data_IF_718649632061
#
_entry.id   IF_718649632061
#
_cell.length_a   1.000
_cell.length_b   1.000
_cell.length_c   1.000
_cell.angle_alpha   90.00
_cell.angle_beta   90.00
_cell.angle_gamma   90.00
#
_symmetry.space_group_name_H-M   'P 1'
#
loop_
_entity.id
_entity.type
_entity.pdbx_description
1 polymer ?
#
# COMPACT_ATOMS: atom_id res chain seq x y z
N UNK A 1 12.49 9.95 23.22
CA UNK A 1 10.77 9.56 22.60
C UNK A 1 10.67 9.04 21.65
N UNK A 2 11.17 9.16 20.62
CA UNK A 2 11.50 8.69 19.32
C UNK A 2 11.42 7.10 19.52
N UNK A 3 12.57 7.03 20.08
CA UNK A 3 13.29 5.41 19.97
C UNK A 3 11.66 4.47 20.62
N UNK A 4 10.95 5.34 21.30
CA UNK A 4 9.94 4.06 22.15
C UNK A 4 8.68 4.30 21.37
N UNK A 5 8.45 5.25 20.33
CA UNK A 5 7.53 5.55 19.77
C UNK A 5 7.99 4.28 18.39
N UNK A 6 8.86 4.22 17.96
CA UNK A 6 9.16 3.25 16.76
C UNK A 6 9.59 1.66 17.24
N UNK A 7 9.28 1.39 18.68
CA UNK A 7 9.27 0.03 19.30
C UNK A 7 7.75 -0.14 19.06
N UNK A 8 6.86 0.99 19.98
CA UNK A 8 5.82 0.80 19.21
C UNK A 8 4.83 0.47 17.81
N UNK A 9 5.50 1.15 16.92
CA UNK A 9 5.09 1.42 15.86
C UNK A 9 5.34 -0.18 14.96
N UNK A 10 6.68 -0.53 15.16
CA UNK A 10 6.82 -1.81 15.16
C UNK A 10 6.45 -2.66 15.85
N UNK A 11 5.76 -2.87 16.72
CA UNK A 11 5.32 -4.11 17.57
C UNK A 11 3.47 -4.22 16.71
N UNK A 12 3.01 -3.28 16.56
CA UNK A 12 1.82 -2.78 15.71
C UNK A 12 1.62 -3.38 14.00
N UNK A 13 3.13 -3.08 13.30
CA UNK A 13 3.46 -4.16 12.05
C UNK A 13 3.55 -5.32 12.20
N UNK A 14 4.25 -6.12 13.35
CA UNK A 14 4.23 -7.29 13.49
C UNK A 14 2.79 -8.00 14.48
N UNK A 15 2.07 -6.99 15.07
CA UNK A 15 0.64 -7.59 15.30
C UNK A 15 0.08 -7.83 13.63
N UNK A 16 -0.01 -6.73 12.96
CA UNK A 16 -0.82 -6.25 12.20
C UNK A 16 -0.26 -8.05 10.32
N UNK A 17 1.23 -7.89 10.81
CA UNK A 17 1.35 -9.02 10.05
C UNK A 17 1.20 -10.56 10.42
N UNK A 18 1.64 -10.04 11.83
CA UNK A 18 0.52 -12.06 12.38
C UNK A 18 -1.06 -12.52 12.24
N UNK A 19 -1.84 -11.27 12.12
CA UNK A 19 -3.23 -11.33 11.39
C UNK A 19 -2.94 -11.76 10.00
N UNK A 20 -3.23 -10.56 9.31
CA UNK A 20 -2.25 -11.54 8.21
C UNK A 20 -2.17 -12.68 7.64
N UNK A 21 -1.06 -13.12 8.36
CA UNK A 21 -0.27 -14.04 8.27
C UNK A 21 -1.39 -15.49 8.76
N UNK A 22 -2.40 -15.08 9.86
CA UNK A 22 -3.45 -16.03 9.86
C UNK A 22 -4.80 -15.93 8.80
N UNK A 23 -4.95 -15.01 8.37
CA UNK A 23 -5.49 -14.60 7.73
C UNK A 23 -5.55 -15.21 6.20
N UNK A 24 -4.32 -15.02 6.08
CA UNK A 24 -3.78 -16.01 4.56
C UNK A 24 -3.67 -17.59 4.52
N UNK A 25 -3.58 -18.24 6.16
CA UNK A 25 -3.64 -19.72 5.87
C UNK A 25 -5.22 -19.85 6.22
N UNK A 26 -6.04 -18.86 6.48
CA UNK A 26 -7.62 -19.55 6.69
C UNK A 26 -7.94 -19.30 5.26
N UNK A 27 -7.32 -18.42 4.26
CA UNK A 27 -8.08 -17.86 3.03
C UNK A 27 -7.45 -18.90 2.28
N UNK A 28 -6.22 -19.66 2.31
CA UNK A 28 -5.65 -20.64 1.55
C UNK A 28 -6.41 -22.07 1.37
N UNK A 29 -7.61 -22.47 2.60
CA UNK A 29 -8.12 -22.94 2.90
C UNK A 29 -9.02 -23.49 2.29
N UNK A 30 -10.26 -24.53 2.06
CA UNK A 30 -11.39 -25.06 1.17
C UNK A 30 -12.64 -23.95 1.38
N UNK A 31 -12.73 -22.43 1.74
CA UNK A 31 -13.26 -21.58 2.77
C UNK A 31 -14.05 -20.59 1.91
N UNK A 32 -14.05 -20.25 0.86
CA UNK A 32 -14.08 -19.05 0.55
C UNK A 32 -15.58 -18.26 0.75
N UNK A 33 -15.36 -17.62 2.19
CA UNK A 33 -16.31 -16.34 2.87
C UNK A 33 -16.25 -15.82 2.57
N UNK A 34 -14.63 -14.89 2.36
CA UNK A 34 -14.44 -13.75 2.28
C UNK A 34 -14.62 -13.42 0.65
N UNK A 35 -15.40 -11.86 0.27
CA UNK A 35 -15.11 -11.93 -0.75
C UNK A 35 -14.17 -11.16 -1.72
N UNK A 36 -13.53 -11.54 -2.88
CA UNK A 36 -12.36 -11.63 -3.33
C UNK A 36 -11.66 -9.94 -2.91
N UNK A 37 -12.60 -9.14 -3.69
CA UNK A 37 -12.25 -7.59 -2.89
C UNK A 37 -11.67 -7.13 -1.94
N UNK A 38 -12.39 -7.74 -0.71
CA UNK A 38 -12.07 -7.37 0.76
C UNK A 38 -10.49 -8.17 0.69
N UNK A 39 -10.50 -9.77 0.06
CA UNK A 39 -9.10 -10.14 0.15
C UNK A 39 -8.02 -9.74 -0.13
N UNK A 40 -8.22 -9.02 -1.42
CA UNK A 40 -6.87 -8.08 -2.21
C UNK A 40 -6.71 -6.94 -1.65
N UNK A 41 -7.89 -6.08 -1.56
CA UNK A 41 -7.09 -4.81 -1.09
C UNK A 41 -7.44 -5.09 0.74
N UNK A 42 -7.50 -5.46 1.47
CA UNK A 42 -6.97 -5.81 2.82
C UNK A 42 -5.74 -6.46 2.86
N UNK A 43 -5.16 -7.35 1.75
CA UNK A 43 -3.72 -7.64 2.13
C UNK A 43 -2.76 -6.93 1.03
N UNK A 44 -2.86 -5.81 0.79
CA UNK A 44 -2.31 -4.86 -0.02
C UNK A 44 -2.57 -3.82 0.73
N UNK A 45 -3.36 -3.41 1.70
CA UNK A 45 -3.13 -2.70 3.00
C UNK A 45 -2.61 -2.74 4.09
N UNK A 46 -2.97 -4.59 4.27
CA UNK A 46 -2.09 -5.23 5.60
C UNK A 46 -0.57 -4.66 5.08
N UNK A 47 -0.26 -5.06 4.21
CA UNK A 47 1.79 -4.92 3.57
C UNK A 47 2.24 -3.43 3.45
N UNK A 48 1.16 -2.69 3.02
CA UNK A 48 1.32 -1.19 3.19
C UNK A 48 1.77 -0.85 4.39
N UNK A 49 0.74 -1.12 5.62
CA UNK A 49 0.98 -0.87 6.67
C UNK A 49 1.99 -1.26 7.44
N UNK A 50 2.39 -2.64 7.40
CA UNK A 50 3.49 -3.50 7.66
C UNK A 50 4.87 -2.75 7.21
N UNK A 51 4.90 -2.62 5.85
CA UNK A 51 6.36 -1.98 5.36
C UNK A 51 6.09 -0.72 5.57
N UNK A 52 5.47 0.35 6.13
CA UNK A 52 5.72 1.42 6.51
C UNK A 52 6.14 1.35 8.04
N UNK A 53 5.76 0.51 9.03
CA UNK A 53 5.59 0.36 10.40
C UNK A 53 6.93 -0.23 10.07
N UNK A 54 7.19 -0.73 9.58
CA UNK A 54 8.89 -2.01 9.42
C UNK A 54 9.83 -1.41 9.05
N UNK A 55 10.03 -0.69 8.09
CA UNK A 55 10.84 0.12 6.41
C UNK A 55 10.36 1.39 6.50
N UNK A 56 10.27 2.28 7.63
CA UNK A 56 10.11 3.86 7.55
C UNK A 56 11.69 4.53 6.45
N UNK A 57 10.96 5.85 6.19
CA UNK A 57 12.18 6.52 5.74
C UNK A 57 12.44 7.01 6.77
N UNK A 58 12.06 6.85 7.50
CA UNK A 58 12.69 7.63 9.36
C UNK A 58 14.18 6.69 9.18
N UNK A 59 14.33 5.73 8.97
CA UNK A 59 15.32 4.54 9.10
C UNK A 59 16.40 4.39 8.28
N UNK A 60 15.85 4.67 6.61
CA UNK A 60 16.29 4.99 5.76
C UNK A 60 16.89 5.97 5.67
N UNK A 61 16.74 7.40 6.10
CA UNK A 61 17.19 8.86 5.56
C UNK A 61 17.15 9.85 6.91
N UNK A 62 16.72 8.90 8.42
CA UNK A 62 16.72 9.95 8.93
C UNK A 62 18.12 10.36 10.41
N UNK A 63 19.60 9.65 9.44
CA UNK A 63 20.30 9.73 10.18
C UNK A 63 20.62 9.43 11.88
N UNK A 64 22.06 10.53 12.35
CA UNK A 64 21.51 10.69 13.65
C UNK A 64 21.21 11.84 13.85
N UNK A 65 20.62 12.28 13.49
CA UNK A 65 19.48 13.69 13.76
C UNK A 65 18.32 13.44 13.97
N UNK A 66 17.83 14.01 15.31
CA UNK A 66 16.20 13.12 15.90
C UNK A 66 15.24 14.46 14.90
N UNK A 67 15.38 15.78 14.74
CA UNK A 67 14.63 16.01 13.60
C UNK A 67 14.23 15.72 12.14
N UNK A 68 15.66 15.61 11.45
CA UNK A 68 15.26 15.40 10.74
C UNK A 68 14.70 13.58 10.38
N UNK A 69 14.72 12.50 11.50
CA UNK A 69 14.00 11.62 11.31
C UNK A 69 12.81 11.32 11.93
N UNK A 70 12.01 12.02 12.59
CA UNK A 70 10.65 13.11 12.56
C UNK A 70 9.90 14.02 11.62
N UNK A 71 10.77 14.55 10.98
CA UNK A 71 10.02 15.09 9.20
C UNK A 71 10.04 13.73 8.60
N UNK A 72 10.95 12.79 8.57
CA UNK A 72 10.49 11.53 7.87
C UNK A 72 9.25 10.39 8.44
N UNK A 73 8.90 10.68 9.69
CA UNK A 73 7.94 10.00 9.95
C UNK A 73 6.48 10.38 9.97
N UNK A 74 6.83 11.63 9.91
CA UNK A 74 5.36 12.73 9.48
C UNK A 74 5.20 12.88 7.97
N UNK A 75 6.13 12.54 7.01
CA UNK A 75 5.66 11.65 5.26
C UNK A 75 5.20 10.47 5.62
N UNK A 76 6.00 9.28 6.39
CA UNK A 76 5.18 8.48 6.40
C UNK A 76 4.06 8.02 6.81
N UNK A 77 3.41 9.02 7.99
CA UNK A 77 2.49 9.22 8.30
C UNK A 77 1.31 9.65 7.15
N UNK A 78 1.61 10.78 6.41
CA UNK A 78 1.07 11.50 5.60
C UNK A 78 1.03 9.59 4.61
N UNK A 79 1.51 9.59 4.04
CA UNK A 79 1.73 8.31 2.72
C UNK A 79 0.64 7.48 3.37
N UNK A 80 0.21 6.55 4.46
CA UNK A 80 -0.31 5.95 5.66
C UNK A 80 -1.60 6.51 5.32
N UNK A 81 -2.18 7.58 5.78
CA UNK A 81 -3.49 7.82 6.07
C UNK A 81 -4.08 8.33 4.24
N UNK A 82 -3.11 8.78 3.12
CA UNK A 82 -3.33 9.23 2.22
C UNK A 82 -3.80 7.63 1.48
N UNK A 83 -3.20 6.34 1.58
CA UNK A 83 -3.17 5.24 1.45
C UNK A 83 -4.37 4.65 1.58
N UNK A 84 -4.75 4.95 3.33
CA UNK A 84 -6.03 4.05 3.66
C UNK A 84 -7.27 5.03 3.27
N UNK A 85 -7.25 6.39 2.70
CA UNK A 85 -8.32 7.49 2.12
C UNK A 85 -8.64 6.55 0.61
N UNK A 86 -7.46 5.74 -0.05
CA UNK A 86 -7.62 5.23 -1.71
C UNK A 86 -8.23 3.96 -1.10
N UNK A 87 -7.91 3.25 -0.27
CA UNK A 87 -8.50 1.89 -0.11
C UNK A 87 -9.89 2.58 0.39
N UNK A 88 -10.35 3.05 1.14
CA UNK A 88 -11.62 3.83 1.09
C UNK A 88 -12.57 3.89 0.16
N UNK A 89 -11.86 4.92 -0.59
CA UNK A 89 -12.36 5.21 -2.10
C UNK A 89 -12.67 3.80 -2.91
N UNK A 90 -11.58 2.91 -3.42
CA UNK A 90 -11.69 1.71 -3.79
C UNK A 90 -12.88 0.92 -3.31
N UNK A 91 -12.85 0.54 -2.17
CA UNK A 91 -13.97 -0.23 -1.58
C UNK A 91 -15.64 0.54 -2.19
N UNK A 92 -15.78 2.04 -2.32
CA UNK A 92 -16.80 2.43 -2.90
C UNK A 92 -17.26 1.97 -4.14
N UNK A 93 -15.75 2.24 -4.92
CA UNK A 93 -15.83 2.20 -6.17
C UNK A 93 -16.19 0.55 -6.81
N UNK A 94 -15.33 0.08 -6.22
CA UNK A 94 -15.18 -1.66 -6.63
C UNK A 94 -16.29 -2.48 -7.22
N UNK A 95 -17.69 -2.37 -6.71
CA UNK A 95 -18.65 -3.22 -6.91
C UNK A 95 -19.03 -2.52 -8.36
N UNK A 96 -19.25 -1.17 -8.52
CA UNK A 96 -19.42 0.05 -9.80
C UNK A 96 -18.25 -0.73 -11.02
N UNK A 97 -17.01 -0.92 -10.46
CA UNK A 97 -16.26 -1.56 -11.49
C UNK A 97 -16.40 -2.92 -12.16
N UNK A 98 -17.38 -3.49 -11.25
CA UNK A 98 -17.52 -4.79 -11.86
C UNK A 98 -18.73 -4.85 -12.57
N UNK A 99 -19.80 -3.94 -12.29
CA UNK A 99 -20.75 -3.91 -13.30
C UNK A 99 -20.61 -2.45 -14.61
N UNK A 100 -19.35 -2.59 -14.69
CA UNK A 100 -18.86 -2.45 -15.79
C UNK A 100 -19.44 -0.94 -16.76
N UNK A 101 -20.02 -0.23 -15.43
CA UNK A 101 -20.82 1.12 -15.63
C UNK A 101 -20.18 1.89 -14.81
N UNK A 102 -19.24 2.37 -14.92
CA UNK A 102 -18.39 3.54 -14.38
C UNK A 102 -17.73 4.60 -14.81
N UNK A 103 -18.16 5.67 -15.02
CA UNK A 103 -17.31 7.13 -15.22
C UNK A 103 -16.15 7.28 -14.63
N UNK A 104 -15.44 6.74 -14.42
CA UNK A 104 -13.85 7.45 -13.84
C UNK A 104 -13.87 8.37 -14.14
N UNK A 105 -14.12 9.74 -12.87
CA UNK A 105 -14.19 11.18 -12.64
C UNK A 105 -12.42 11.56 -12.68
N UNK A 106 -12.41 12.13 -13.47
CA UNK A 106 -10.49 12.40 -13.05
C UNK A 106 -10.38 12.74 -11.37
N UNK A 107 -11.29 13.48 -10.89
CA UNK A 107 -10.59 12.76 -9.10
C UNK A 107 -10.78 11.16 -8.79
N UNK A 108 -11.20 10.22 -9.01
CA UNK A 108 -11.57 8.74 -8.86
C UNK A 108 -9.94 8.59 -9.56
N UNK A 109 -9.72 8.89 -10.59
CA UNK A 109 -8.41 8.36 -11.22
C UNK A 109 -7.17 9.45 -10.53
N UNK A 110 -7.06 10.15 -9.81
CA UNK A 110 -5.75 10.80 -9.62
C UNK A 110 -5.96 10.21 -7.59
N UNK A 111 -7.08 9.56 -7.03
CA UNK A 111 -6.78 8.80 -6.07
C UNK A 111 -6.31 7.44 -6.37
N UNK A 112 -6.53 6.62 -7.51
CA UNK A 112 -6.10 5.58 -8.03
C UNK A 112 -4.49 5.96 -8.03
N UNK A 113 -4.10 6.79 -8.87
CA UNK A 113 -2.93 6.88 -9.30
C UNK A 113 -2.07 7.34 -8.40
N UNK A 114 -2.76 7.85 -7.46
CA UNK A 114 -1.85 7.75 -6.21
C UNK A 114 -1.59 6.59 -5.26
N UNK A 115 -2.57 5.97 -5.10
CA UNK A 115 -2.73 4.64 -4.61
C UNK A 115 -1.49 3.65 -5.29
N UNK A 116 -1.64 3.53 -6.42
CA UNK A 116 -0.59 3.19 -7.42
C UNK A 116 1.12 3.63 -7.26
N UNK A 117 1.20 4.80 -7.29
CA UNK A 117 2.50 5.68 -6.36
C UNK A 117 2.79 4.90 -4.96
N UNK A 118 1.84 5.27 -4.11
CA UNK A 118 2.36 4.00 -2.97
C UNK A 118 2.69 2.98 -3.08
N UNK A 119 1.81 1.85 -3.57
CA UNK A 119 2.40 0.91 -3.67
C UNK A 119 4.06 0.70 -4.62
N UNK A 120 4.12 0.87 -5.81
CA UNK A 120 5.40 1.28 -6.21
C UNK A 120 6.84 2.09 -4.96
N UNK A 121 6.37 2.81 -4.31
CA UNK A 121 7.26 2.60 -3.08
C UNK A 121 7.28 1.60 -2.02
N UNK A 122 6.19 1.16 -1.93
CA UNK A 122 6.46 -0.06 -0.95
C UNK A 122 7.31 -0.98 -1.50
N UNK A 123 7.32 -1.41 -2.80
CA UNK A 123 8.04 -2.21 -3.49
C UNK A 123 9.55 -1.77 -3.19
N UNK A 124 9.56 -0.56 -3.64
CA UNK A 124 10.89 0.39 -3.69
C UNK A 124 11.96 0.17 -2.30
N UNK A 125 10.87 -0.05 -1.20
CA UNK A 125 11.71 -0.04 0.14
C UNK A 125 12.02 -1.62 0.64
N UNK A 126 11.43 -2.46 -0.26
CA UNK A 126 11.47 -3.82 0.06
C UNK A 126 12.69 -4.56 -0.88
N UNK A 127 12.59 -4.13 -2.09
CA UNK A 127 12.89 -5.20 -2.76
C UNK A 127 13.98 -4.07 -3.67
N UNK A 128 14.28 -2.58 -3.33
CA UNK A 128 15.03 -1.61 -3.91
C UNK A 128 14.43 -1.44 -5.49
N UNK A 129 15.13 -0.43 -6.58
CA UNK A 129 14.95 0.20 -7.22
C UNK A 129 14.41 -0.33 -8.66
N UNK A 130 14.75 -2.06 -8.65
CA UNK A 130 14.60 -2.40 -9.81
C UNK A 130 13.31 -2.99 -10.25
N UNK A 131 12.70 -3.49 -9.10
CA UNK A 131 11.24 -3.81 -9.57
C UNK A 131 10.34 -2.10 -9.43
N UNK A 132 10.52 -1.81 -8.81
CA UNK A 132 9.82 0.05 -9.50
C UNK A 132 10.11 0.65 -10.90
N UNK A 133 11.26 0.32 -11.53
CA UNK A 133 11.24 0.64 -12.99
C UNK A 133 10.83 -0.16 -13.60
N UNK A 134 10.78 -1.53 -13.61
CA UNK A 134 9.66 -2.17 -14.15
C UNK A 134 8.19 -2.18 -14.10
N UNK A 135 7.78 -1.68 -12.89
CA UNK A 135 6.05 -1.08 -12.60
C UNK A 135 6.16 0.04 -13.58
N UNK A 136 6.76 0.88 -13.29
CA UNK A 136 6.76 2.29 -14.13
C UNK A 136 6.98 1.74 -15.73
N UNK A 137 7.78 1.14 -16.46
CA UNK A 137 7.71 0.94 -17.78
C UNK A 137 6.65 -0.04 -18.25
N UNK A 138 5.69 -0.95 -17.25
CA UNK A 138 4.48 -1.82 -17.65
C UNK A 138 3.47 -0.64 -17.40
N UNK A 139 3.23 0.48 -16.71
CA UNK A 139 2.29 1.21 -16.53
C UNK A 139 2.32 1.96 -17.84
N UNK A 140 3.64 2.36 -18.31
CA UNK A 140 3.52 3.19 -19.39
C UNK A 140 2.89 1.93 -20.86
N UNK A 141 3.79 1.07 -20.59
CA UNK A 141 3.44 -0.22 -21.53
C UNK A 141 1.64 -0.47 -22.03
N UNK A 142 0.82 -0.16 -20.71
CA UNK A 142 -0.69 -0.46 -20.19
C UNK A 142 -0.66 1.04 -20.75
N UNK A 143 -0.60 1.85 -21.14
CA UNK A 143 -1.41 3.00 -21.60
C UNK A 143 -0.92 3.26 -23.33
N UNK A 144 -0.06 2.96 -23.56
CA UNK A 144 0.93 3.24 -24.73
C UNK A 144 0.93 2.08 -26.03
N UNK A 145 0.73 0.72 -25.18
CA UNK A 145 0.70 -0.63 -25.54
C UNK A 145 -0.13 -1.01 -26.12
N UNK A 146 -0.04 -1.54 -27.42
CA UNK A 146 -1.79 -2.10 -28.16
C UNK A 146 -1.63 -3.60 -27.17
N UNK A 147 -2.35 -3.49 -26.61
CA UNK A 147 -3.09 -4.57 -25.48
C UNK A 147 -3.98 -5.07 -26.36
N UNK A 148 -4.38 -5.80 -27.35
CA UNK A 148 -5.56 -6.82 -27.72
C UNK A 148 -6.66 -6.80 -26.54
N UNK A 149 -7.41 -5.78 -27.32
CA UNK A 149 -8.59 -5.47 -25.96
C UNK A 149 -9.91 -6.43 -27.50
#
# INVERSE_FOLDING_TARGET
MLTKFESFMRQIGLWVGFVLAVAAIYGAGPFPFIEQGVRLGGAIGSAVIITLMLKPLANEFGGESPNRRMFFWVIDLIILFGFLFTLLNFAEVYESLWDGVVILETPTLAIGFFGTMVIIDMVRRNFGIILPIICILMLIYAQFGDLPG
#
